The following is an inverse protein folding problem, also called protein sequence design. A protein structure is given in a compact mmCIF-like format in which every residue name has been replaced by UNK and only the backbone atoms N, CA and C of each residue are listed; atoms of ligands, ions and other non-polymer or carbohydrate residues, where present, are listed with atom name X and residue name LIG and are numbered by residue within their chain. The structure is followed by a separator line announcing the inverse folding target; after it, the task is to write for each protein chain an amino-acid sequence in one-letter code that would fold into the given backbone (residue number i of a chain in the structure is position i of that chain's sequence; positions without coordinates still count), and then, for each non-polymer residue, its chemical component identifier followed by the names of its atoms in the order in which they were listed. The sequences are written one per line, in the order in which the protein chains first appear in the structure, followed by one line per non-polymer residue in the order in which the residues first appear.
data_IF_825494566501
#
_entry.id   IF_825494566501
#
_cell.length_a   1.000
_cell.length_b   1.000
_cell.length_c   1.000
_cell.angle_alpha   90.00
_cell.angle_beta   90.00
_cell.angle_gamma   90.00
#
_symmetry.space_group_name_H-M   'P 1'
#
loop_
_entity.id
_entity.type
_entity.pdbx_description
1 polymer ?
#
# COMPACT_ATOMS: atom_id res chain seq x y z
N UNK A 1 1.75 2.54 16.66
CA UNK A 1 1.08 2.97 15.06
C UNK A 1 1.81 3.31 14.04
N UNK A 2 1.60 2.87 12.96
CA UNK A 2 2.64 2.85 11.89
C UNK A 2 1.57 3.70 10.68
N UNK A 3 2.54 4.59 10.10
CA UNK A 3 1.92 5.57 8.75
C UNK A 3 2.22 4.44 7.46
N UNK A 4 1.32 4.63 6.84
CA UNK A 4 1.67 3.49 5.64
C UNK A 4 1.06 4.47 4.11
N UNK A 5 1.25 4.17 3.10
CA UNK A 5 1.15 5.14 1.81
C UNK A 5 0.84 3.52 0.75
N UNK A 6 -0.29 3.77 0.33
CA UNK A 6 -0.59 2.56 -0.88
C UNK A 6 0.56 2.88 -2.02
N UNK A 7 0.84 3.77 -2.57
CA UNK A 7 1.57 4.41 -3.44
C UNK A 7 3.08 4.00 -3.36
N UNK A 8 3.09 3.89 -1.97
CA UNK A 8 4.80 2.96 -1.69
C UNK A 8 4.62 1.88 -1.39
N UNK A 9 3.61 1.44 -0.80
CA UNK A 9 3.19 -0.05 -1.06
C UNK A 9 3.10 -0.82 -2.76
N UNK A 10 2.41 0.12 -3.61
CA UNK A 10 2.31 -0.65 -4.89
C UNK A 10 3.75 -0.21 -5.52
N UNK A 11 4.55 0.92 -5.34
CA UNK A 11 5.87 0.58 -5.71
C UNK A 11 6.59 -0.53 -5.45
N UNK A 12 6.84 -0.62 -3.73
CA UNK A 12 7.57 -2.02 -3.19
C UNK A 12 7.32 -3.48 -3.88
N UNK A 13 5.95 -3.09 -4.08
CA UNK A 13 4.99 -4.88 -4.93
C UNK A 13 5.76 -4.76 -6.26
N UNK A 14 5.61 -3.77 -7.31
CA UNK A 14 5.67 -3.63 -8.44
C UNK A 14 7.42 -3.68 -9.20
N UNK A 15 8.10 -3.05 -7.66
CA UNK A 15 9.34 -2.94 -7.99
C UNK A 15 9.77 -1.77 -8.77
N UNK A 16 9.08 -0.97 -8.75
CA UNK A 16 9.09 0.49 -9.68
C UNK A 16 8.03 1.24 -9.11
N UNK A 17 7.93 2.80 -9.41
CA UNK A 17 6.83 3.86 -8.67
C UNK A 17 5.63 3.17 -10.40
N UNK A 18 4.36 2.91 -9.39
CA UNK A 18 3.03 2.66 -10.55
C UNK A 18 2.84 4.02 -10.88
N UNK A 19 3.23 4.79 -12.57
CA UNK A 19 3.14 6.00 -12.78
C UNK A 19 1.48 6.40 -13.32
N UNK A 20 0.58 5.03 -13.48
CA UNK A 20 -0.56 5.41 -14.05
C UNK A 20 -1.24 5.69 -13.22
N UNK A 21 -2.33 6.58 -13.08
CA UNK A 21 -3.28 6.92 -12.20
C UNK A 21 -4.28 5.91 -11.45
N UNK A 22 -4.69 6.28 -10.26
CA UNK A 22 -4.90 4.88 -10.13
C UNK A 22 -6.47 4.68 -9.98
N UNK A 23 -7.03 5.68 -11.17
CA UNK A 23 -8.38 5.63 -11.55
C UNK A 23 -8.46 5.02 -12.72
N UNK A 24 -7.58 5.79 -13.61
CA UNK A 24 -7.25 4.96 -14.83
C UNK A 24 -7.09 3.26 -14.88
N UNK A 25 -7.58 2.74 -16.45
CA UNK A 25 -8.13 1.51 -16.48
C UNK A 25 -6.85 0.80 -16.17
N UNK A 26 -5.09 1.11 -16.75
CA UNK A 26 -4.09 0.74 -16.69
C UNK A 26 -3.56 1.05 -15.44
N UNK A 27 -3.77 1.81 -14.69
CA UNK A 27 -3.69 2.27 -13.50
C UNK A 27 -3.78 1.06 -12.01
N UNK A 28 -5.32 0.38 -12.37
CA UNK A 28 -6.14 -0.20 -11.84
C UNK A 28 -5.88 -1.85 -12.24
N UNK A 29 -5.37 -1.96 -13.13
CA UNK A 29 -4.51 -3.13 -14.08
C UNK A 29 -3.14 -3.79 -13.60
N UNK A 30 -2.77 -2.54 -13.30
CA UNK A 30 -1.31 -2.42 -12.47
C UNK A 30 -1.18 -2.85 -11.33
N UNK A 31 -2.03 -1.90 -10.19
CA UNK A 31 -2.20 -2.36 -8.82
C UNK A 31 -2.88 -3.57 -8.89
N UNK A 32 -4.18 -4.31 -9.55
CA UNK A 32 -4.36 -5.83 -9.34
C UNK A 32 -3.42 -6.67 -9.51
N UNK A 33 -2.32 -6.77 -10.60
CA UNK A 33 -1.53 -7.41 -10.99
C UNK A 33 -0.33 -7.27 -9.91
N UNK A 34 0.16 -6.33 -9.60
CA UNK A 34 0.64 -5.86 -8.25
C UNK A 34 0.37 -6.98 -6.96
N UNK A 35 -0.88 -6.80 -6.34
CA UNK A 35 -1.21 -7.63 -5.64
C UNK A 35 -1.59 -8.78 -5.27
N UNK A 36 -1.81 -9.27 -6.82
CA UNK A 36 -2.24 -11.26 -7.23
C UNK A 36 -0.81 -11.54 -7.25
N UNK A 37 0.57 -10.84 -7.87
CA UNK A 37 1.70 -11.31 -7.47
C UNK A 37 2.25 -11.42 -6.17
N UNK A 38 1.54 -10.82 -5.44
CA UNK A 38 1.94 -10.93 -3.52
C UNK A 38 0.98 -12.06 -2.98
N UNK A 39 -0.02 -12.86 -3.91
CA UNK A 39 -1.12 -13.39 -3.16
C UNK A 39 -2.60 -12.95 -2.66
N UNK A 40 -2.79 -11.76 -2.90
CA UNK A 40 -3.84 -10.84 -2.85
C UNK A 40 -4.87 -10.88 -4.14
N UNK A 41 -5.96 -11.34 -3.68
CA UNK A 41 -6.84 -11.18 -4.74
C UNK A 41 -7.87 -9.90 -3.71
N UNK A 42 -8.14 -8.86 -4.43
CA UNK A 42 -8.76 -7.83 -4.14
C UNK A 42 -10.25 -8.29 -4.66
N UNK A 43 -11.65 -8.35 -3.58
CA UNK A 43 -12.50 -8.64 -4.19
C UNK A 43 -13.30 -7.61 -5.40
N UNK A 44 -13.89 -8.36 -5.94
CA UNK A 44 -14.75 -7.96 -6.72
C UNK A 44 -15.98 -7.11 -6.92
N UNK A 45 -16.70 -6.89 -5.42
CA UNK A 45 -17.48 -6.37 -5.19
C UNK A 45 -16.54 -4.91 -5.14
N UNK A 46 -16.64 -4.00 -5.61
CA UNK A 46 -16.25 -2.42 -4.97
C UNK A 46 -17.16 -1.05 -5.49
N UNK A 47 -18.55 -1.76 -6.03
CA UNK A 47 -19.69 -0.95 -6.27
C UNK A 47 -20.91 -1.06 -5.09
N UNK A 48 -21.15 0.19 -4.34
CA UNK A 48 -22.17 0.32 -4.04
C UNK A 48 -22.62 0.86 -2.39
N UNK A 49 -20.87 0.77 -2.09
CA UNK A 49 -20.50 1.21 -0.55
C UNK A 49 -19.60 2.41 -0.11
N UNK A 50 -20.15 3.58 -1.03
CA UNK A 50 -19.50 4.92 -0.57
C UNK A 50 -17.88 5.13 -0.95
N UNK A 51 -17.11 4.09 -1.84
CA UNK A 51 -15.89 4.19 -1.78
C UNK A 51 -15.81 3.58 -3.14
N UNK A 52 -14.47 3.49 -4.01
CA UNK A 52 -14.24 3.24 -5.45
C UNK A 52 -13.47 2.14 -5.55
N UNK A 53 -13.43 1.71 -6.63
CA UNK A 53 -12.19 0.22 -6.98
C UNK A 53 -10.46 1.22 -6.46
N UNK A 54 -10.46 2.04 -6.69
CA UNK A 54 -8.79 2.46 -6.32
C UNK A 54 -8.66 2.30 -4.25
N UNK A 55 -10.02 2.59 -3.77
CA UNK A 55 -10.32 2.82 -2.39
C UNK A 55 -9.97 1.53 -1.84
N UNK A 56 -10.40 0.25 -2.35
CA UNK A 56 -10.30 -0.82 -2.20
C UNK A 56 -8.91 -1.22 -2.49
N UNK A 57 -8.22 -1.34 -3.45
CA UNK A 57 -6.67 -1.77 -4.02
C UNK A 57 -5.89 -0.96 -2.98
N UNK A 58 -5.94 0.00 -2.26
CA UNK A 58 -5.25 1.06 -1.37
C UNK A 58 -5.48 0.69 -0.37
N UNK A 59 -6.82 0.21 0.58
CA UNK A 59 -7.11 -0.60 1.49
C UNK A 59 -5.79 -2.41 1.66
N UNK A 60 -5.80 -2.62 0.23
CA UNK A 60 -5.28 -4.08 -0.05
C UNK A 60 -3.96 -3.88 0.26
N UNK A 61 -3.67 -2.46 -0.14
CA UNK A 61 -1.98 -2.50 -0.53
C UNK A 61 -1.63 -1.93 0.84
N UNK A 62 -1.94 -0.98 1.86
CA UNK A 62 -1.96 -0.61 3.15
C UNK A 62 -2.13 -2.30 4.12
N UNK A 63 -3.11 -2.89 3.67
CA UNK A 63 -3.30 -4.39 4.90
C UNK A 63 -1.91 -5.42 4.63
N UNK A 64 -1.21 -5.36 3.44
CA UNK A 64 -0.26 -6.22 3.06
C UNK A 64 1.06 -5.63 3.38
N UNK A 65 1.31 -4.24 3.56
CA UNK A 65 2.29 -3.39 4.71
C UNK A 65 2.16 -3.94 5.80
N UNK A 66 0.77 -4.08 6.33
CA UNK A 66 0.54 -3.79 7.80
C UNK A 66 1.07 -5.32 8.33
N UNK A 67 0.52 -6.13 7.69
CA UNK A 67 0.83 -8.01 7.66
C UNK A 67 2.70 -8.26 7.65
N UNK A 68 3.17 -7.51 6.85
CA UNK A 68 4.61 -7.28 6.91
C UNK A 68 5.54 -6.89 7.77
N UNK A 69 4.81 -5.39 8.30
CA UNK A 69 5.27 -5.31 9.31
C UNK A 69 5.13 -5.40 10.84
N UNK A 70 3.75 -6.30 11.22
CA UNK A 70 3.40 -7.68 12.22
C UNK A 70 4.46 -8.12 12.90
N UNK A 71 5.30 -8.95 11.12
CA UNK A 71 6.16 -10.00 11.19
C UNK A 71 7.59 -9.23 11.22
N UNK A 72 8.08 -8.19 11.38
CA UNK A 72 9.14 -7.31 11.21
C UNK A 72 9.70 -8.06 9.92
N UNK A 73 9.34 -7.59 8.50
CA UNK A 73 9.43 -7.71 7.83
C UNK A 73 9.40 -6.27 6.47
N UNK A 74 9.22 -4.92 6.80
CA UNK A 74 8.96 -4.21 6.93
C UNK A 74 9.77 -3.32 6.76
N UNK A 75 10.20 -2.26 5.55
CA UNK A 75 11.39 -1.46 5.38
C UNK A 75 10.60 0.13 5.85
N UNK A 76 11.54 1.28 6.10
CA UNK A 76 10.89 2.50 6.70
C UNK A 76 11.86 3.05 5.97
N UNK A 77 11.25 4.44 5.53
CA UNK A 77 11.51 5.68 4.96
C UNK A 77 10.90 6.74 5.63
N UNK A 78 12.61 7.32 5.96
CA UNK A 78 13.75 6.87 5.81
C UNK A 78 14.08 5.35 6.82
N UNK A 79 14.95 5.15 5.80
CA UNK A 79 15.98 4.41 6.77
C UNK A 79 16.32 4.39 8.57
N UNK A 80 16.27 5.09 8.61
CA UNK A 80 16.70 5.81 10.20
C UNK A 80 15.39 6.62 10.21
N UNK A 81 14.07 6.63 10.92
CA UNK A 81 13.07 7.61 11.41
C UNK A 81 13.51 8.74 12.67
N UNK A 82 13.61 9.74 12.65
CA UNK A 82 13.30 10.72 13.48
C UNK A 82 12.20 10.17 14.74
N UNK A 83 12.38 10.17 15.77
CA UNK A 83 11.48 10.15 16.81
C UNK A 83 11.23 11.95 17.71
N UNK A 84 10.05 12.07 17.08
CA UNK A 84 9.57 13.43 17.65
C UNK A 84 9.66 13.08 19.13
N UNK A 85 8.66 14.16 19.77
CA UNK A 85 8.27 14.30 21.18
C UNK A 85 6.92 13.60 21.94
N UNK A 86 6.47 13.00 20.65
CA UNK A 86 5.29 12.54 20.58
C UNK A 86 6.00 10.89 21.02
N UNK A 87 6.62 10.47 20.84
CA UNK A 87 7.50 9.06 20.62
C UNK A 87 7.12 8.52 19.56
N UNK A 88 6.64 8.93 18.42
CA UNK A 88 6.39 8.24 17.60
C UNK A 88 7.62 8.11 16.32
N UNK A 89 7.89 7.12 15.50
CA UNK A 89 8.90 7.25 14.79
C UNK A 89 8.32 7.82 13.22
N UNK A 90 8.98 9.21 12.88
CA UNK A 90 8.51 9.75 11.74
C UNK A 90 9.26 9.31 10.53
N UNK A 91 7.71 8.01 9.99
CA UNK A 91 8.13 7.23 8.77
C UNK A 91 6.94 6.58 8.28
N UNK A 92 7.15 6.56 6.94
CA UNK A 92 6.32 5.28 6.19
C UNK A 92 7.26 4.46 5.99
N UNK A 93 6.16 3.05 6.50
CA UNK A 93 6.48 2.15 5.98
C UNK A 93 6.02 1.22 5.42
N UNK A 94 7.00 -0.15 4.74
CA UNK A 94 6.61 -1.04 3.35
C UNK A 94 6.77 -2.31 3.33
#
# INVERSE_FOLDING_TARGET
MIEVHPEVSFARMAGAPVLARKKDPDGVRARREALAAHGIVAPAWFRGSGFGEDDLLDACAVAWTAVRHARGLSDSYPAEPEVFSDGLPAAIWV
#
